data_IF_799597826582
#
_entry.id   IF_799597826582
#
_cell.length_a   1.000
_cell.length_b   1.000
_cell.length_c   1.000
_cell.angle_alpha   90.00
_cell.angle_beta   90.00
_cell.angle_gamma   90.00
#
_symmetry.space_group_name_H-M   'P 1'
#
loop_
_entity.id
_entity.type
_entity.pdbx_description
1 polymer ?
#
# COMPACT_ATOMS: atom_id res chain seq x y z
N UNK A 1 15.36 -27.31 12.79
CA UNK A 1 15.51 -26.16 12.25
C UNK A 1 14.11 -25.37 12.23
N UNK A 2 13.52 -25.07 12.53
CA UNK A 2 11.54 -24.09 12.13
C UNK A 2 12.11 -23.83 10.19
N UNK A 3 11.37 -24.60 9.61
CA UNK A 3 11.13 -23.76 7.85
C UNK A 3 10.68 -22.51 8.10
N UNK A 4 11.66 -21.64 7.12
CA UNK A 4 10.96 -20.20 6.95
C UNK A 4 10.22 -19.67 6.15
N UNK A 5 9.14 -19.08 6.83
CA UNK A 5 7.72 -18.52 6.32
C UNK A 5 8.18 -18.08 5.04
N UNK A 6 6.70 -18.36 3.79
CA UNK A 6 6.97 -17.30 2.53
C UNK A 6 7.15 -15.85 2.04
N UNK A 7 6.21 -15.53 3.30
CA UNK A 7 6.36 -13.99 4.01
C UNK A 7 7.69 -13.56 3.65
N UNK A 8 8.37 -14.73 5.30
CA UNK A 8 10.00 -14.07 5.44
C UNK A 8 10.90 -13.94 4.17
N UNK A 9 10.71 -15.08 3.00
CA UNK A 9 11.10 -15.02 1.85
C UNK A 9 11.18 -13.83 1.04
N UNK A 10 9.70 -13.44 0.58
CA UNK A 10 9.70 -12.11 0.20
C UNK A 10 10.20 -11.08 1.23
N UNK A 11 10.33 -11.11 2.06
CA UNK A 11 11.02 -9.81 2.98
C UNK A 11 12.28 -9.91 2.62
N UNK A 12 12.82 -11.08 2.53
CA UNK A 12 14.28 -11.34 1.91
C UNK A 12 14.50 -10.72 0.48
N UNK A 13 14.00 -10.83 -0.06
CA UNK A 13 14.27 -10.45 -1.55
C UNK A 13 13.97 -8.75 -2.03
N UNK A 14 12.92 -8.72 -1.17
CA UNK A 14 12.44 -7.27 -1.11
C UNK A 14 13.55 -6.17 -0.61
N UNK A 15 14.38 -6.85 0.56
CA UNK A 15 15.58 -6.63 1.36
C UNK A 15 17.25 -6.38 0.27
N UNK A 16 17.01 -7.40 -0.53
CA UNK A 16 18.04 -7.54 -2.08
C UNK A 16 17.93 -6.48 -2.65
N UNK A 17 16.45 -6.25 -2.96
CA UNK A 17 16.42 -5.21 -4.36
C UNK A 17 16.29 -3.91 -3.74
N UNK A 18 16.10 -3.45 -2.49
CA UNK A 18 16.60 -2.01 -1.67
C UNK A 18 18.33 -2.17 -1.77
N UNK A 19 18.96 -3.25 -1.04
CA UNK A 19 19.89 -3.29 -1.35
C UNK A 19 20.88 -2.66 -2.64
N UNK A 20 20.24 -3.39 -3.79
CA UNK A 20 20.70 -3.28 -4.96
C UNK A 20 20.59 -1.72 -5.39
N UNK A 21 19.14 -1.53 -5.19
CA UNK A 21 18.47 0.04 -5.50
C UNK A 21 19.29 1.19 -5.24
N UNK A 22 19.82 0.84 -3.93
CA UNK A 22 20.26 2.03 -3.31
C UNK A 22 22.17 2.09 -3.60
N UNK A 23 22.49 0.67 -3.87
CA UNK A 23 23.78 0.43 -4.23
C UNK A 23 23.77 1.19 -5.64
N UNK A 24 22.55 0.99 -6.67
CA UNK A 24 23.57 1.80 -7.83
C UNK A 24 22.95 3.31 -7.79
N UNK A 25 22.00 3.70 -6.92
CA UNK A 25 21.88 5.05 -7.02
C UNK A 25 23.31 5.96 -6.02
N UNK A 26 24.13 5.14 -5.44
CA UNK A 26 25.43 5.74 -5.05
C UNK A 26 26.36 5.54 -5.78
N UNK A 27 27.11 4.13 -6.70
CA UNK A 27 27.48 3.67 -7.81
C UNK A 27 27.30 5.16 -8.84
N UNK A 28 26.00 5.36 -9.23
CA UNK A 28 25.62 6.07 -10.45
C UNK A 28 25.82 8.01 -9.75
N UNK A 29 26.07 8.22 -8.42
CA UNK A 29 25.79 9.23 -7.74
C UNK A 29 24.56 9.92 -8.27
N UNK A 30 23.53 9.50 -7.85
CA UNK A 30 21.81 9.79 -8.17
C UNK A 30 22.19 10.28 -6.66
N UNK A 31 21.13 11.54 -6.89
CA UNK A 31 20.69 12.42 -5.42
C UNK A 31 19.36 11.46 -4.90
N UNK A 32 19.83 11.32 -3.79
CA UNK A 32 18.96 10.59 -2.70
C UNK A 32 18.55 11.26 -1.36
N UNK A 33 17.79 11.30 -0.73
CA UNK A 33 17.78 11.67 0.85
C UNK A 33 17.75 10.64 1.64
N UNK A 34 18.70 10.85 2.76
CA UNK A 34 18.55 9.56 3.94
C UNK A 34 17.18 9.38 4.15
N UNK A 35 17.09 10.08 4.26
CA UNK A 35 15.16 10.43 4.65
C UNK A 35 14.87 9.03 3.69
N UNK A 36 14.46 8.68 2.31
CA UNK A 36 14.09 7.47 1.33
C UNK A 36 14.81 6.31 1.81
N UNK A 37 16.16 6.21 2.15
CA UNK A 37 16.58 5.81 2.53
C UNK A 37 16.17 4.63 3.88
N UNK A 38 15.92 5.08 5.00
CA UNK A 38 15.43 5.10 6.50
C UNK A 38 13.97 4.98 6.20
N UNK A 39 12.99 5.10 5.38
CA UNK A 39 11.68 5.23 4.97
C UNK A 39 11.19 3.75 4.50
N UNK A 40 12.43 3.64 3.46
CA UNK A 40 12.37 2.75 2.73
C UNK A 40 12.68 0.83 3.14
N UNK A 41 13.75 1.21 4.28
CA UNK A 41 14.22 0.04 4.78
C UNK A 41 13.25 0.01 6.09
N UNK A 42 12.86 0.97 6.60
CA UNK A 42 11.91 0.74 7.64
C UNK A 42 10.57 0.69 7.48
N UNK A 43 9.84 0.98 6.75
CA UNK A 43 8.65 0.15 6.08
C UNK A 43 8.54 -1.18 5.96
N UNK A 44 9.79 -1.33 5.02
CA UNK A 44 10.33 -3.06 4.83
C UNK A 44 9.82 -3.87 6.16
N UNK A 45 10.66 -3.48 6.77
CA UNK A 45 10.65 -4.05 8.76
C UNK A 45 9.64 -3.77 9.23
N UNK A 46 8.53 -2.91 8.94
CA UNK A 46 7.26 -2.77 9.62
C UNK A 46 6.57 -3.68 9.59
N UNK A 47 6.14 -3.73 8.09
CA UNK A 47 5.90 -4.44 6.77
C UNK A 47 5.59 -5.96 7.74
N UNK A 48 7.35 -6.33 7.47
CA UNK A 48 7.75 -7.58 8.06
C UNK A 48 7.10 -8.17 9.63
N UNK A 49 7.16 -7.39 10.49
CA UNK A 49 6.85 -7.60 12.13
C UNK A 49 5.73 -7.17 11.68
N UNK A 50 4.76 -6.01 11.65
CA UNK A 50 3.33 -5.92 11.44
C UNK A 50 2.50 -7.11 10.49
N UNK A 51 2.73 -7.08 9.55
CA UNK A 51 2.17 -7.90 8.51
C UNK A 51 2.69 -9.20 8.14
N UNK A 52 3.72 -9.85 8.77
CA UNK A 52 4.05 -11.57 8.72
C UNK A 52 2.91 -12.16 9.11
N UNK A 53 1.91 -12.41 8.86
CA UNK A 53 0.86 -12.93 9.50
C UNK A 53 -0.87 -12.75 8.58
N UNK A 54 -0.43 -11.75 7.91
CA UNK A 54 -1.16 -11.35 6.44
C UNK A 54 -1.36 -12.77 5.38
N UNK A 55 -1.97 -13.29 5.12
CA UNK A 55 -1.71 -14.03 4.05
C UNK A 55 -0.86 -13.58 2.85
N UNK A 56 -0.42 -14.38 2.50
CA UNK A 56 0.65 -14.15 1.46
C UNK A 56 0.33 -13.36 0.35
N UNK A 57 -0.83 -13.44 -0.63
CA UNK A 57 -0.81 -12.37 -1.67
C UNK A 57 -1.28 -10.84 -1.41
N UNK A 58 -2.02 -10.70 0.19
CA UNK A 58 -1.81 -9.17 0.71
C UNK A 58 -0.59 -8.94 1.14
N UNK A 59 0.15 -9.52 1.28
CA UNK A 59 2.22 -9.18 2.06
C UNK A 59 2.46 -9.01 1.23
N UNK A 60 2.84 -9.83 -0.45
CA UNK A 60 3.43 -9.82 -1.70
C UNK A 60 2.85 -7.81 -2.24
N UNK A 61 0.98 -7.91 -2.43
CA UNK A 61 0.70 -6.64 -2.87
C UNK A 61 1.72 -5.44 -1.97
N UNK A 62 1.25 -5.76 -0.58
CA UNK A 62 2.16 -4.38 0.90
C UNK A 62 3.62 -4.58 -0.07
N UNK A 63 4.15 -5.34 -0.19
CA UNK A 63 6.01 -5.27 -0.30
C UNK A 63 5.98 -4.79 -1.57
N UNK A 64 5.11 -4.87 -2.57
CA UNK A 64 5.06 -4.54 -4.12
C UNK A 64 4.78 -2.96 -4.13
N UNK A 65 4.08 -2.68 -3.29
CA UNK A 65 3.36 -1.24 -3.13
C UNK A 65 4.81 -0.34 -2.30
N UNK A 66 5.04 -0.82 -1.23
CA UNK A 66 6.19 -0.45 -0.91
C UNK A 66 7.43 -0.22 -1.67
N UNK A 67 7.67 -1.07 -2.22
CA UNK A 67 8.65 -0.57 -3.20
C UNK A 67 8.79 0.23 -4.43
N UNK A 68 7.52 0.26 -4.97
CA UNK A 68 7.03 1.20 -5.83
C UNK A 68 7.09 2.50 -5.20
N UNK A 69 6.54 2.85 -4.02
CA UNK A 69 6.32 4.23 -3.29
C UNK A 69 7.85 4.80 -2.74
N UNK A 70 8.05 3.83 -1.71
CA UNK A 70 9.86 4.07 -1.57
C UNK A 70 11.13 3.79 -2.28
N UNK A 71 11.02 2.40 -2.47
CA UNK A 71 12.24 2.51 -2.94
C UNK A 71 12.52 2.92 -4.74
N UNK A 72 11.24 2.94 -5.49
CA UNK A 72 10.94 4.24 -6.92
C UNK A 72 10.72 5.74 -6.65
N UNK A 73 9.85 5.46 -5.77
CA UNK A 73 9.40 7.26 -5.62
C UNK A 73 10.77 8.02 -4.97
N UNK A 74 10.99 7.63 -3.90
CA UNK A 74 11.66 8.16 -3.10
C UNK A 74 13.01 8.03 -3.41
N UNK A 75 13.18 6.94 -3.73
CA UNK A 75 14.63 6.19 -3.88
C UNK A 75 15.45 6.97 -5.55
N UNK A 76 14.67 6.54 -6.15
CA UNK A 76 14.87 6.89 -7.59
C UNK A 76 14.36 8.31 -8.02
N UNK A 77 13.92 8.94 -7.19
CA UNK A 77 13.55 10.85 -7.26
C UNK A 77 12.10 10.46 -7.96
N UNK A 78 11.39 9.72 -8.31
CA UNK A 78 10.02 9.75 -9.51
C UNK A 78 9.02 10.33 -8.91
N UNK A 79 9.04 10.81 -7.40
CA UNK A 79 8.17 11.62 -7.35
C UNK A 79 8.30 13.33 -7.58
N UNK A 80 9.78 13.38 -8.05
CA UNK A 80 10.38 14.72 -8.19
C UNK A 80 10.28 14.58 -10.02
N UNK A 81 10.55 13.71 -10.59
CA UNK A 81 10.54 13.51 -11.92
C UNK A 81 9.55 13.26 -12.51
N UNK A 82 8.69 12.58 -12.56
CA UNK A 82 7.57 12.37 -12.78
C UNK A 82 5.96 12.72 -12.56
N UNK A 83 5.18 13.77 -12.93
CA UNK A 83 4.63 14.27 -12.32
C UNK A 83 3.27 14.00 -11.62
N UNK A 84 3.12 12.99 -12.40
CA UNK A 84 1.86 11.70 -11.86
C UNK A 84 2.11 11.04 -11.22
N UNK A 85 3.25 10.76 -11.26
CA UNK A 85 3.72 9.70 -10.13
C UNK A 85 2.88 9.42 -8.39
N UNK A 86 3.12 10.56 -8.26
CA UNK A 86 2.48 11.04 -6.95
C UNK A 86 1.28 10.39 -6.66
N UNK A 87 0.09 10.95 -7.96
CA UNK A 87 -1.12 10.91 -8.17
C UNK A 87 -1.66 9.33 -8.23
N UNK A 88 -0.88 8.58 -9.32
CA UNK A 88 -0.39 6.92 -9.48
C UNK A 88 -0.46 6.50 -8.17
N UNK A 89 0.93 6.92 -7.06
CA UNK A 89 0.80 6.13 -6.33
C UNK A 89 -1.00 6.03 -5.30
N UNK A 90 -1.21 6.78 -5.14
CA UNK A 90 -2.29 7.60 -3.96
C UNK A 90 -3.71 6.43 -4.96
N UNK A 91 -3.84 6.48 -6.00
CA UNK A 91 -4.74 5.57 -6.91
C UNK A 91 -4.48 4.09 -6.79
N UNK A 92 -3.33 3.74 -6.72
CA UNK A 92 -2.79 2.42 -6.41
C UNK A 92 -2.78 1.98 -5.00
N UNK A 93 -2.71 2.62 -4.42
CA UNK A 93 -2.60 2.59 -2.54
C UNK A 93 -4.27 2.06 -2.50
N UNK A 94 -5.16 3.56 -2.98
CA UNK A 94 -6.78 3.16 -2.47
C UNK A 94 -7.23 1.43 -3.14
N UNK A 95 -6.66 1.39 -4.36
CA UNK A 95 -7.09 0.14 -4.96
C UNK A 95 -6.51 -0.83 -3.46
N UNK A 96 -5.32 -1.33 -3.54
CA UNK A 96 -4.74 -2.16 -2.66
C UNK A 96 -5.76 -1.98 -0.88
N UNK A 97 -5.59 -1.15 -0.43
CA UNK A 97 -6.29 -0.77 0.98
C UNK A 97 -7.34 -1.02 0.69
N UNK A 98 -8.66 -1.05 -0.54
CA UNK A 98 -9.61 -1.62 -0.40
C UNK A 98 -9.79 -3.45 -0.24
N UNK A 99 -9.06 -3.94 -1.23
CA UNK A 99 -8.59 -5.47 -0.68
C UNK A 99 -8.15 -5.89 0.50
N UNK A 100 -7.35 -4.90 1.47
CA UNK A 100 -6.78 -5.05 2.88
C UNK A 100 -8.45 -4.77 3.24
N UNK A 101 -9.44 -3.78 3.18
CA UNK A 101 -10.19 -3.83 3.94
C UNK A 101 -10.95 -5.21 3.84
N UNK A 102 -11.40 -5.92 2.98
CA UNK A 102 -11.52 -6.84 2.41
C UNK A 102 -11.32 -8.31 3.67
N UNK A 103 -9.54 -8.11 3.66
CA UNK A 103 -9.23 -8.98 4.62
C UNK A 103 -9.34 -9.28 5.87
N UNK A 104 -9.47 -7.39 6.66
CA UNK A 104 -9.66 -7.29 7.75
C UNK A 104 -11.03 -8.22 8.25
N UNK A 105 -12.37 -7.85 7.74
CA UNK A 105 -13.48 -8.24 7.77
C UNK A 105 -13.59 -9.38 7.56
N UNK A 106 -12.62 -10.04 6.78
CA UNK A 106 -12.09 -11.89 6.99
C UNK A 106 -12.15 -12.60 8.19
N UNK A 107 -10.46 -11.60 8.57
CA UNK A 107 -10.32 -11.72 10.05
C UNK A 107 -11.52 -11.41 10.92
N UNK A 108 -12.39 -10.57 10.75
CA UNK A 108 -12.54 -10.39 12.17
C UNK A 108 -14.21 -11.19 12.47
N UNK A 109 -14.36 -11.68 10.98
CA UNK A 109 -15.36 -12.82 11.09
C UNK A 109 -14.96 -14.39 10.79
N UNK A 110 -14.17 -14.57 11.44
CA UNK A 110 -13.32 -15.79 11.44
C UNK A 110 -13.78 -16.45 12.73
N UNK A 111 -14.39 -17.55 12.16
CA UNK A 111 -14.85 -18.80 12.76
C UNK A 111 -16.69 -18.29 12.96
N UNK A 112 -17.37 -17.31 12.26
CA UNK A 112 -18.75 -16.83 12.70
C UNK A 112 -18.88 -16.72 10.98
N UNK A 113 -20.77 -16.93 10.52
CA UNK A 113 -20.85 -16.77 9.51
C UNK A 113 -21.01 -14.79 9.63
N UNK A 114 -20.57 -14.23 8.42
CA UNK A 114 -20.83 -12.78 8.35
C UNK A 114 -22.43 -12.51 9.13
N UNK A 115 -22.51 -11.76 9.87
CA UNK A 115 -23.54 -11.39 10.04
C UNK A 115 -24.00 -9.74 9.43
N UNK A 116 -22.93 -9.18 8.50
CA UNK A 116 -23.57 -8.01 7.94
C UNK A 116 -24.09 -8.34 6.24
N UNK A 117 -24.75 -7.61 5.48
CA UNK A 117 -24.78 -7.18 4.20
C UNK A 117 -24.17 -7.51 3.57
N UNK A 118 -23.76 -7.84 2.31
CA UNK A 118 -22.71 -7.64 1.36
C UNK A 118 -23.05 -6.27 0.93
N UNK A 119 -23.75 -5.10 0.80
CA UNK A 119 -23.43 -3.80 0.77
C UNK A 119 -22.66 -3.17 1.92
N UNK A 120 -23.06 -3.73 2.56
CA UNK A 120 -22.06 -3.04 4.16
C UNK A 120 -20.76 -3.89 4.23
N UNK A 121 -20.22 -4.86 3.74
CA UNK A 121 -18.95 -5.20 3.76
C UNK A 121 -18.42 -4.08 2.15
N UNK A 122 -18.98 -4.24 1.52
CA UNK A 122 -18.36 -3.20 0.09
C UNK A 122 -18.31 -1.87 0.71
N UNK A 123 -18.95 -1.33 1.79
CA UNK A 123 -19.07 0.13 1.85
C UNK A 123 -18.36 0.26 3.34
N UNK A 124 -17.62 -1.11 4.18
CA UNK A 124 -16.78 -1.04 4.63
C UNK A 124 -15.69 -1.09 3.71
N UNK A 125 -15.11 -1.81 3.10
CA UNK A 125 -14.04 -1.90 1.99
C UNK A 125 -13.60 -0.60 1.66
N UNK A 126 -14.27 0.45 1.03
CA UNK A 126 -14.96 1.47 0.51
C UNK A 126 -13.91 2.53 1.38
N UNK A 127 -14.89 2.82 2.59
CA UNK A 127 -14.95 3.62 3.50
C UNK A 127 -13.53 3.22 4.58
N UNK A 128 -12.67 1.90 4.60
CA UNK A 128 -11.58 1.51 5.43
C UNK A 128 -10.53 2.20 4.49
N UNK A 129 -10.65 2.43 3.01
CA UNK A 129 -9.40 2.54 2.04
C UNK A 129 -9.65 4.04 1.80
N UNK A 130 -10.92 4.84 2.16
CA UNK A 130 -10.87 6.20 1.91
C UNK A 130 -10.02 6.78 3.04
N UNK A 131 -10.34 6.07 4.28
CA UNK A 131 -9.65 7.00 5.75
C UNK A 131 -8.34 6.59 5.90
N UNK A 132 -7.87 5.28 5.19
CA UNK A 132 -6.36 5.21 5.32
C UNK A 132 -5.86 6.47 4.58
N UNK A 133 -6.69 6.60 3.08
CA UNK A 133 -6.23 8.08 2.22
C UNK A 133 -5.48 9.23 3.19
N UNK A 134 -6.98 9.55 3.91
CA UNK A 134 -7.10 10.57 5.06
C UNK A 134 -5.86 10.32 5.95
N UNK A 135 -5.79 9.29 6.47
CA UNK A 135 -4.27 8.83 7.67
C UNK A 135 -3.24 8.56 7.01
N UNK A 136 -3.20 8.79 5.97
CA UNK A 136 -1.57 8.77 4.84
C UNK A 136 -1.62 10.78 4.92
N UNK A 137 -2.56 11.26 4.50
CA UNK A 137 -2.15 12.69 4.19
C UNK A 137 -1.66 13.68 5.59
N UNK A 138 -2.42 12.62 7.22
CA UNK A 138 -2.32 13.08 8.02
C UNK A 138 -0.73 13.00 8.78
N UNK A 139 -0.08 11.62 8.63
CA UNK A 139 1.26 11.64 8.61
C UNK A 139 2.17 12.32 7.49
N UNK A 140 1.84 12.93 6.66
CA UNK A 140 2.70 13.53 5.58
C UNK A 140 2.85 14.49 6.68
N UNK A 141 1.49 15.26 7.02
CA UNK A 141 1.65 16.88 7.21
C UNK A 141 2.35 16.85 8.53
N UNK A 142 1.87 15.67 9.40
CA UNK A 142 2.67 15.45 10.44
C UNK A 142 4.53 15.68 10.54
N UNK A 143 4.59 14.51 9.29
CA UNK A 143 5.90 14.42 9.14
C UNK A 143 6.54 16.05 8.69
N UNK A 144 5.86 16.49 7.91
CA UNK A 144 6.30 18.28 7.41
C UNK A 144 6.38 19.18 8.61
N UNK A 145 5.51 19.35 9.68
CA UNK A 145 5.38 20.20 10.73
C UNK A 145 6.52 19.43 11.96
N UNK A 146 6.79 17.76 12.13
CA UNK A 146 7.25 17.59 13.31
C UNK A 146 8.86 17.26 12.96
N UNK A 147 8.92 16.79 11.98
CA UNK A 147 10.30 16.16 10.81
C UNK A 147 11.02 16.81 10.22
N UNK A 148 10.19 18.03 9.43
CA UNK A 148 11.18 18.91 8.56
C UNK A 148 11.06 18.33 6.96
N UNK A 149 9.90 17.22 7.36
CA UNK A 149 9.71 16.80 5.54
C UNK A 149 9.07 17.71 4.53
N UNK A 150 8.85 17.63 3.33
CA UNK A 150 8.24 18.69 2.91
C UNK A 150 7.54 17.99 1.55
N UNK A 151 6.67 16.42 2.41
CA UNK A 151 5.84 15.67 1.36
C UNK A 151 4.63 16.37 0.73
N UNK A 152 3.85 17.36 1.41
CA UNK A 152 2.83 17.83 0.50
C UNK A 152 3.12 19.13 0.05
N UNK A 153 4.40 20.11 -0.10
CA UNK A 153 5.29 20.64 -0.90
C UNK A 153 4.73 21.80 0.02
N UNK A 154 3.83 22.18 0.57
CA UNK A 154 3.18 22.90 1.63
C UNK A 154 1.42 23.82 0.61
N UNK A 155 1.16 22.77 -0.02
CA UNK A 155 0.14 22.75 -1.49
C UNK A 155 -1.37 22.04 -0.75
N UNK A 156 -2.33 22.61 -0.69
CA UNK A 156 -3.57 22.52 -0.06
C UNK A 156 -3.92 21.38 -1.58
N UNK A 157 -3.74 21.69 -2.47
CA UNK A 157 -3.95 21.25 -3.81
C UNK A 157 -3.55 19.79 -3.96
N UNK A 158 -2.23 19.51 -3.05
CA UNK A 158 -1.47 18.11 -3.71
C UNK A 158 -2.33 17.20 -2.47
N UNK A 159 -2.35 17.62 -1.45
CA UNK A 159 -3.02 17.15 -0.03
C UNK A 159 -4.80 16.10 -0.51
N UNK A 160 -5.34 17.49 -1.17
CA UNK A 160 -6.37 17.12 -1.72
C UNK A 160 -6.69 16.19 -2.65
N UNK A 161 -5.82 16.51 -4.11
CA UNK A 161 -5.65 15.41 -5.11
C UNK A 161 -5.46 14.03 -4.60
N UNK A 162 -4.47 14.14 -3.72
CA UNK A 162 -3.93 12.79 -3.16
C UNK A 162 -5.23 11.85 -2.64
N UNK A 163 -6.40 13.02 -1.35
CA UNK A 163 -7.26 12.10 -0.80
C UNK A 163 -7.72 11.57 -2.18
N UNK A 164 -8.28 12.51 -3.41
CA UNK A 164 -9.31 12.52 -3.79
C UNK A 164 -8.43 10.78 -4.58
N UNK A 165 -7.57 10.61 -5.20
CA UNK A 165 -6.54 9.74 -5.60
C UNK A 165 -7.00 8.11 -5.03
N UNK A 166 -6.83 8.28 -3.60
CA UNK A 166 -6.86 7.64 -3.13
C UNK A 166 -8.41 6.55 -3.05
N UNK A 167 -9.38 7.81 -2.89
CA UNK A 167 -11.10 7.38 -2.62
C UNK A 167 -11.43 7.18 -3.92
N UNK A 168 -10.77 7.78 -4.90
CA UNK A 168 -11.08 6.75 -6.19
C UNK A 168 -10.68 5.64 -6.71
N UNK A 169 -9.21 5.37 -6.22
CA UNK A 169 -8.60 4.12 -6.30
C UNK A 169 -9.86 2.86 -5.22
N UNK A 170 -10.19 3.43 -4.23
CA UNK A 170 -11.10 2.65 -2.88
C UNK A 170 -12.40 1.97 -3.91
N UNK A 171 -12.69 3.00 -4.77
CA UNK A 171 -14.17 2.83 -5.62
C UNK A 171 -13.93 1.37 -6.35
N UNK A 172 -12.77 1.86 -7.41
CA UNK A 172 -12.32 1.09 -8.32
C UNK A 172 -11.87 -0.13 -7.63
N UNK A 173 -11.22 -0.54 -6.27
CA UNK A 173 -10.67 -1.49 -5.48
C UNK A 173 -11.73 -2.18 -5.36
N UNK A 174 -13.51 -1.87 -4.78
CA UNK A 174 -14.55 -2.39 -4.56
C UNK A 174 -15.02 -2.96 -5.67
N UNK A 175 -15.12 -2.29 -6.74
CA UNK A 175 -15.75 -2.59 -8.16
C UNK A 175 -14.97 -3.99 -8.83
N UNK A 176 -13.68 -4.03 -8.46
CA UNK A 176 -12.81 -5.34 -8.93
C UNK A 176 -13.42 -6.57 -7.96
N UNK A 177 -13.57 -6.27 -6.67
CA UNK A 177 -14.15 -7.11 -5.62
C UNK A 177 -15.36 -7.66 -6.18
N UNK A 178 -16.15 -6.84 -6.54
CA UNK A 178 -17.49 -7.33 -6.66
C UNK A 178 -17.44 -8.27 -8.19
N UNK A 179 -16.44 -7.90 -8.85
CA UNK A 179 -16.23 -8.66 -10.63
C UNK A 179 -15.70 -9.94 -10.04
N UNK A 180 -14.96 -10.56 -9.11
CA UNK A 180 -14.07 -11.25 -8.66
C UNK A 180 -15.31 -12.14 -8.22
N UNK A 181 -15.99 -11.49 -7.10
CA UNK A 181 -17.03 -12.65 -6.59
C UNK A 181 -17.86 -13.14 -7.35
N UNK A 182 -18.37 -12.33 -8.22
CA UNK A 182 -19.37 -12.70 -9.58
C UNK A 182 -18.73 -13.33 -10.28
N UNK A 183 -17.85 -13.76 -10.48
CA UNK A 183 -16.73 -14.51 -11.56
C UNK A 183 -16.43 -15.95 -10.45
N UNK A 184 -16.37 -16.17 -9.76
CA UNK A 184 -16.37 -16.85 -8.82
C UNK A 184 -17.80 -17.29 -8.17
N UNK A 185 -18.74 -16.74 -7.85
CA UNK A 185 -19.95 -17.21 -8.39
C UNK A 185 -20.62 -18.14 -9.39
N UNK A 186 -20.38 -17.56 -10.80
CA UNK A 186 -20.94 -18.43 -11.72
C UNK A 186 -19.73 -19.60 -12.46
N UNK A 187 -18.58 -19.65 -11.63
CA UNK A 187 -17.91 -20.73 -11.75
C UNK A 187 -18.06 -21.95 -10.99
N UNK A 188 -18.78 -21.87 -10.00
CA UNK A 188 -19.29 -22.58 -8.67
C UNK A 188 -20.26 -23.16 -8.88
N UNK A 189 -21.28 -22.51 -10.19
CA UNK A 189 -23.01 -23.37 -10.56
C UNK A 189 -22.32 -24.23 -11.68
N UNK A 190 -21.03 -24.29 -12.26
CA UNK A 190 -21.10 -24.84 -13.72
C UNK A 190 -20.06 -26.09 -13.17
N UNK A 191 -20.21 -26.37 -11.79
CA UNK A 191 -19.46 -27.92 -11.53
C UNK A 191 -20.59 -28.29 -11.12
#
# INVERSE_FOLDING_TARGET
MKKISFNTKITFIFFALYVILFAAVFIFSLVFSLQALVLSFGGLLAVWVIGHKLESKYYVGAQCFLFAAEGLGAGLQFYANISCYDLIMHLCSGILLAFLGEYTLTLFNKGTPPSISLLSQYVYCFTFSAACAGLWEIWEFSGDKILGFNSQLGSLDDTMTDIIAGTIGAVIGVFILLLIRKISESYNKKV
#
